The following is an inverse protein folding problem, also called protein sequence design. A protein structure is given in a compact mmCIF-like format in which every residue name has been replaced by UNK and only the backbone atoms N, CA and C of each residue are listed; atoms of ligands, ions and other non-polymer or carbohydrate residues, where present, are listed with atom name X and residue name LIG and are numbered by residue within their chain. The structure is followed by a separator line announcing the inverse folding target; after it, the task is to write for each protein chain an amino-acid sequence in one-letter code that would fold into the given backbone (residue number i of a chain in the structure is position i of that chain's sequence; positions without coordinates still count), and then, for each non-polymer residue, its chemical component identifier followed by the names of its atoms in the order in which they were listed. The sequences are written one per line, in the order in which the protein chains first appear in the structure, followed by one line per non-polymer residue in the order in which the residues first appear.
data_IF_463439250856
#
_entry.id   IF_463439250856
#
_cell.length_a   1.000
_cell.length_b   1.000
_cell.length_c   1.000
_cell.angle_alpha   90.00
_cell.angle_beta   90.00
_cell.angle_gamma   90.00
#
_symmetry.space_group_name_H-M   'P 1'
#
loop_
_entity.id
_entity.type
_entity.pdbx_description
1 polymer ?
#
# COMPACT_ATOMS: atom_id res chain seq x y z
N UNK A 1 18.26 -9.73 15.88
CA UNK A 1 17.74 -10.83 15.60
C UNK A 1 18.06 -12.18 16.59
N UNK A 2 17.08 -12.48 17.10
CA UNK A 2 17.59 -13.64 18.31
C UNK A 2 17.80 -14.77 17.33
N UNK A 3 18.53 -16.01 18.10
CA UNK A 3 18.99 -17.19 17.67
C UNK A 3 17.66 -18.26 17.14
N UNK A 4 17.45 -19.02 16.23
CA UNK A 4 16.97 -19.58 16.42
C UNK A 4 16.89 -20.64 16.92
N UNK A 5 16.28 -21.40 17.93
CA UNK A 5 15.48 -22.15 19.17
C UNK A 5 15.59 -23.51 17.81
N UNK A 6 16.37 -24.80 17.91
CA UNK A 6 16.67 -25.63 17.33
C UNK A 6 15.38 -26.61 18.76
N UNK A 7 14.22 -26.52 18.76
CA UNK A 7 13.15 -27.02 19.61
C UNK A 7 11.86 -27.77 18.45
N UNK A 8 11.76 -29.28 18.67
CA UNK A 8 10.44 -29.78 18.63
C UNK A 8 9.91 -30.61 17.09
N UNK A 9 11.27 -30.99 17.10
CA UNK A 9 10.62 -32.49 15.93
C UNK A 9 9.93 -33.84 16.74
N UNK A 10 8.40 -33.64 16.68
CA UNK A 10 8.28 -35.38 16.16
C UNK A 10 6.62 -35.19 15.96
N UNK A 11 6.50 -35.81 14.70
CA UNK A 11 5.75 -36.24 14.36
C UNK A 11 5.22 -37.96 14.05
N UNK A 12 4.82 -38.86 15.01
CA UNK A 12 4.43 -40.29 15.00
C UNK A 12 3.28 -40.18 15.04
N UNK A 13 2.51 -40.87 13.74
CA UNK A 13 0.62 -41.27 13.61
C UNK A 13 0.87 -42.39 14.76
N UNK A 14 0.96 -42.28 16.17
CA UNK A 14 0.67 -43.44 16.87
C UNK A 14 -0.76 -43.88 17.92
N UNK A 15 -1.33 -43.42 16.58
CA UNK A 15 -2.50 -43.89 17.11
C UNK A 15 -3.02 -44.79 16.21
N UNK A 16 -2.83 -45.47 15.13
CA UNK A 16 -3.30 -46.98 14.72
C UNK A 16 -2.36 -48.29 15.45
N UNK A 17 -3.99 -48.33 16.33
CA UNK A 17 -3.48 -49.73 17.02
C UNK A 17 -3.77 -50.76 15.83
N UNK A 18 -3.03 -51.11 14.36
CA UNK A 18 -3.41 -51.85 13.61
C UNK A 18 -2.69 -53.10 14.05
N UNK A 19 -3.48 -53.95 14.33
CA UNK A 19 -3.00 -55.49 14.66
C UNK A 19 -1.67 -56.02 13.40
N UNK A 20 -0.36 -56.50 14.11
CA UNK A 20 0.72 -56.41 13.70
C UNK A 20 0.86 -57.65 12.49
N UNK A 21 0.59 -57.40 11.60
CA UNK A 21 0.82 -58.64 10.30
C UNK A 21 0.78 -58.21 9.16
N UNK A 22 0.71 -56.92 8.51
CA UNK A 22 1.31 -56.65 7.63
C UNK A 22 1.59 -55.30 7.31
N UNK A 23 3.24 -54.81 7.97
CA UNK A 23 3.49 -53.12 7.91
C UNK A 23 3.43 -52.99 6.41
N UNK A 24 2.92 -52.34 5.74
CA UNK A 24 3.05 -51.49 4.60
C UNK A 24 4.02 -50.29 4.83
N UNK A 25 4.75 -49.85 4.14
CA UNK A 25 5.98 -48.50 4.50
C UNK A 25 4.68 -47.37 4.39
N UNK A 26 4.22 -47.30 5.50
CA UNK A 26 3.29 -45.87 5.29
C UNK A 26 4.08 -44.47 5.67
N UNK A 27 3.64 -43.28 3.99
CA UNK A 27 4.36 -42.27 4.24
C UNK A 27 4.73 -41.44 5.20
N UNK A 28 5.27 -41.06 5.87
CA UNK A 28 5.64 -40.07 6.96
C UNK A 28 5.70 -38.70 6.70
N UNK A 29 4.81 -37.66 7.00
CA UNK A 29 4.63 -36.57 6.43
C UNK A 29 5.28 -35.48 7.92
N UNK A 30 6.15 -34.84 7.31
CA UNK A 30 6.61 -33.78 8.38
C UNK A 30 5.87 -32.56 8.50
N UNK A 31 5.15 -32.03 9.19
CA UNK A 31 4.66 -30.78 9.16
C UNK A 31 5.51 -29.60 10.38
N UNK A 32 6.47 -28.60 9.92
CA UNK A 32 6.95 -27.83 10.89
C UNK A 32 6.57 -26.68 10.47
N UNK A 33 6.56 -25.73 11.98
CA UNK A 33 5.17 -24.98 12.52
C UNK A 33 6.67 -23.60 13.30
N UNK A 34 6.71 -22.56 12.71
CA UNK A 34 7.40 -21.95 13.56
C UNK A 34 7.07 -21.16 15.10
N UNK A 35 5.56 -21.57 15.43
CA UNK A 35 4.87 -20.88 16.57
C UNK A 35 3.60 -21.91 17.07
N UNK A 36 3.34 -21.81 18.33
CA UNK A 36 2.39 -22.59 18.88
C UNK A 36 0.72 -22.08 18.46
N UNK A 37 0.89 -21.54 17.31
CA UNK A 37 -0.60 -21.70 16.77
C UNK A 37 -1.32 -23.33 16.97
N UNK A 38 -2.23 -23.21 17.57
CA UNK A 38 -3.34 -24.37 17.60
C UNK A 38 -3.05 -25.13 16.13
N UNK A 39 -2.43 -25.27 14.80
CA UNK A 39 -1.88 -26.33 13.68
C UNK A 39 -2.56 -27.27 14.01
N UNK A 40 -1.95 -27.91 14.96
CA UNK A 40 -2.32 -29.11 15.78
C UNK A 40 -3.54 -29.55 16.04
N UNK A 41 -4.24 -28.94 16.44
CA UNK A 41 -5.49 -28.68 17.16
C UNK A 41 -6.38 -28.36 15.93
N UNK A 42 -6.09 -27.23 14.54
CA UNK A 42 -6.72 -27.15 13.81
C UNK A 42 -6.42 -28.31 12.21
N UNK A 43 -5.59 -28.95 12.35
CA UNK A 43 -4.81 -30.19 11.30
C UNK A 43 -5.96 -31.49 11.91
N UNK A 44 -5.99 -31.91 13.64
CA UNK A 44 -6.55 -32.97 14.17
C UNK A 44 -8.17 -32.66 13.84
N UNK A 45 -8.61 -31.51 13.96
CA UNK A 45 -9.98 -31.40 13.76
C UNK A 45 -10.36 -31.27 12.20
N UNK A 46 -9.64 -30.62 11.53
CA UNK A 46 -9.73 -31.12 9.96
C UNK A 46 -9.71 -32.58 9.25
N UNK A 47 -9.16 -33.06 10.05
CA UNK A 47 -8.99 -34.45 9.60
C UNK A 47 -10.35 -35.59 10.42
N UNK A 48 -10.14 -35.29 11.47
CA UNK A 48 -11.33 -35.58 11.89
C UNK A 48 -12.72 -35.44 11.39
N UNK A 49 -13.22 -34.45 11.43
CA UNK A 49 -14.32 -33.94 10.85
C UNK A 49 -15.50 -34.50 9.79
N UNK A 50 -14.32 -35.14 8.57
CA UNK A 50 -14.48 -36.06 7.46
C UNK A 50 -14.60 -37.34 7.66
N UNK A 51 -14.82 -38.25 9.12
CA UNK A 51 -15.01 -39.78 9.20
C UNK A 51 -14.15 -40.00 8.05
N UNK A 52 -12.54 -39.63 8.59
CA UNK A 52 -11.36 -40.39 7.88
C UNK A 52 -11.27 -40.77 6.29
N UNK A 53 -12.03 -39.77 5.65
CA UNK A 53 -12.10 -39.63 4.12
C UNK A 53 -10.95 -39.23 4.01
N UNK A 54 -10.47 -38.39 4.27
CA UNK A 54 -9.43 -37.74 4.07
C UNK A 54 -8.14 -38.09 4.49
N UNK A 55 -7.65 -38.95 5.43
CA UNK A 55 -6.97 -40.18 5.41
C UNK A 55 -7.25 -41.26 4.38
N UNK A 56 -8.12 -41.68 3.96
CA UNK A 56 -8.04 -42.58 3.12
C UNK A 56 -7.36 -41.91 1.75
N UNK A 57 -7.77 -41.06 1.43
CA UNK A 57 -7.17 -40.43 0.15
C UNK A 57 -5.48 -40.01 0.19
N UNK A 58 -5.53 -39.60 1.44
CA UNK A 58 -3.87 -39.13 1.98
C UNK A 58 -3.21 -40.66 2.21
N UNK A 59 -3.63 -41.91 2.38
CA UNK A 59 -3.14 -43.50 2.04
C UNK A 59 -2.80 -43.49 0.54
N UNK A 60 -4.11 -43.12 -0.02
CA UNK A 60 -3.94 -43.43 -1.84
C UNK A 60 -2.70 -42.46 -2.26
N UNK A 61 -2.95 -41.50 -2.34
CA UNK A 61 -1.80 -40.27 -3.00
C UNK A 61 -1.59 -39.44 -1.30
N UNK A 62 -0.49 -39.88 -1.32
CA UNK A 62 0.52 -38.71 -0.37
C UNK A 62 0.01 -37.22 -0.86
N UNK A 63 0.66 -36.73 -1.86
CA UNK A 63 0.39 -35.52 -2.91
C UNK A 63 -1.01 -34.66 -2.14
N UNK A 64 -2.05 -35.15 -1.76
CA UNK A 64 -2.97 -34.62 -1.37
C UNK A 64 -2.93 -33.20 -0.14
N UNK A 65 -1.70 -33.99 0.18
CA UNK A 65 -1.05 -33.04 1.93
C UNK A 65 -0.91 -31.87 1.16
N UNK A 66 -0.50 -31.22 0.09
CA UNK A 66 -0.24 -29.70 -0.35
C UNK A 66 -1.40 -29.15 -0.66
N UNK A 67 -2.64 -29.92 -0.52
CA UNK A 67 -3.67 -29.30 -0.80
C UNK A 67 -4.58 -28.92 0.10
N UNK A 68 -4.40 -29.61 1.44
CA UNK A 68 -4.85 -29.84 2.29
C UNK A 68 -4.22 -28.91 3.12
N UNK A 69 -2.97 -29.07 3.07
CA UNK A 69 -1.85 -27.49 4.15
C UNK A 69 -2.55 -26.16 3.35
N UNK A 70 -2.60 -26.23 2.40
CA UNK A 70 -2.95 -24.79 1.41
C UNK A 70 -3.88 -24.21 1.92
N UNK A 71 -5.10 -25.32 2.33
CA UNK A 71 -6.64 -24.62 3.20
C UNK A 71 -6.16 -24.02 4.21
N UNK A 72 -5.22 -23.53 4.83
CA UNK A 72 -4.72 -23.04 6.56
C UNK A 72 -4.31 -21.56 5.80
N UNK A 73 -3.63 -21.12 4.61
CA UNK A 73 -3.22 -19.71 4.33
C UNK A 73 -4.37 -19.27 4.75
N UNK A 74 -5.40 -19.13 4.67
CA UNK A 74 -6.61 -18.07 4.66
C UNK A 74 -6.24 -16.97 4.21
N UNK A 75 -5.52 -16.79 2.67
CA UNK A 75 -5.78 -15.40 2.11
C UNK A 75 -6.94 -14.47 2.20
N UNK A 76 -8.08 -14.89 2.40
CA UNK A 76 -9.15 -14.34 2.42
C UNK A 76 -9.23 -13.70 3.75
N UNK A 77 -8.69 -14.17 5.30
CA UNK A 77 -8.82 -13.46 6.17
C UNK A 77 -7.95 -12.40 6.41
N UNK A 78 -6.71 -12.27 5.62
CA UNK A 78 -5.07 -11.67 5.59
C UNK A 78 -6.35 -10.36 4.95
N UNK A 79 -6.56 -10.86 3.82
CA UNK A 79 -6.63 -9.64 3.05
C UNK A 79 -8.25 -8.75 3.56
N UNK A 80 -9.26 -9.25 4.16
CA UNK A 80 -9.75 -8.70 5.06
C UNK A 80 -9.32 -7.96 6.21
N UNK A 81 -8.42 -8.22 6.71
CA UNK A 81 -7.48 -7.11 7.92
C UNK A 81 -7.08 -5.88 6.75
N UNK A 82 -6.35 -6.42 5.93
CA UNK A 82 -5.72 -5.46 4.97
C UNK A 82 -7.21 -4.40 4.59
N UNK A 83 -7.91 -4.91 4.02
CA UNK A 83 -9.38 -3.91 4.04
C UNK A 83 -9.67 -3.08 4.96
N UNK A 84 -9.52 -4.06 6.20
CA UNK A 84 -9.74 -2.96 7.42
C UNK A 84 -9.17 -2.14 7.46
N UNK A 85 -7.88 -2.44 7.26
CA UNK A 85 -6.70 -1.19 7.81
C UNK A 85 -6.80 0.11 6.69
N UNK A 86 -6.90 -0.28 5.30
CA UNK A 86 -6.71 0.27 4.42
C UNK A 86 -7.90 1.39 4.69
N UNK A 87 -9.40 1.21 5.03
CA UNK A 87 -10.47 1.66 5.61
C UNK A 87 -9.88 2.76 6.10
N UNK A 88 -9.76 2.17 7.30
CA UNK A 88 -8.93 3.28 8.35
C UNK A 88 -8.16 4.36 8.11
N UNK A 89 -7.10 4.10 7.27
CA UNK A 89 -6.03 4.74 6.80
C UNK A 89 -6.62 5.87 5.67
N UNK A 90 -7.76 5.21 5.34
CA UNK A 90 -8.49 6.58 4.08
C UNK A 90 -8.92 7.12 4.89
N UNK A 91 -10.04 6.94 6.51
CA UNK A 91 -10.81 7.41 7.12
C UNK A 91 -9.71 9.08 7.61
N UNK A 92 -8.77 8.55 7.99
CA UNK A 92 -7.72 9.33 8.46
C UNK A 92 -6.75 10.35 7.25
N UNK A 93 -7.02 10.17 6.11
CA UNK A 93 -6.22 10.85 5.15
C UNK A 93 -7.45 11.68 4.59
N UNK A 94 -8.50 11.30 4.53
CA UNK A 94 -10.09 12.25 3.98
C UNK A 94 -10.76 12.97 4.98
N UNK A 95 -11.00 12.08 6.32
CA UNK A 95 -11.63 12.95 7.48
C UNK A 95 -11.02 13.99 8.09
N UNK A 96 -11.61 15.29 8.38
CA UNK A 96 -12.05 16.18 8.96
C UNK A 96 -11.37 16.31 9.91
N UNK A 97 -11.20 14.94 10.87
CA UNK A 97 -10.37 14.64 11.64
C UNK A 97 -9.02 14.30 12.29
N UNK A 98 -8.03 15.40 10.68
CA UNK A 98 -6.63 14.64 10.76
C UNK A 98 -6.05 15.53 11.65
N UNK A 99 -6.41 14.73 13.22
CA UNK A 99 -5.44 15.03 14.55
C UNK A 99 -4.20 14.55 14.27
N UNK A 100 -3.83 13.93 13.48
CA UNK A 100 -2.37 13.01 13.68
C UNK A 100 -1.50 14.12 12.27
N UNK A 101 -0.17 14.67 13.15
CA UNK A 101 0.30 14.91 11.87
C UNK A 101 0.73 14.63 10.23
N UNK A 102 1.43 15.31 9.59
CA UNK A 102 1.39 15.10 8.06
C UNK A 102 1.90 13.69 7.82
N UNK A 103 3.36 13.85 8.84
CA UNK A 103 4.36 13.39 8.45
C UNK A 103 3.83 11.86 9.04
N UNK A 104 3.54 11.81 10.01
CA UNK A 104 2.50 10.19 10.41
C UNK A 104 2.10 9.82 9.74
N UNK A 105 1.61 10.46 9.13
CA UNK A 105 0.48 9.89 8.51
C UNK A 105 0.74 9.13 7.06
N UNK A 106 2.17 10.35 6.69
CA UNK A 106 2.64 9.90 5.32
C UNK A 106 3.87 8.28 5.95
N UNK A 107 4.52 8.52 6.82
CA UNK A 107 5.61 6.91 7.57
C UNK A 107 4.68 6.02 7.86
N UNK A 108 3.05 5.96 8.08
CA UNK A 108 1.49 5.07 8.44
C UNK A 108 1.78 4.25 7.46
N UNK A 109 1.30 5.33 5.73
CA UNK A 109 0.70 4.83 4.43
C UNK A 109 2.49 3.84 4.22
N UNK A 110 3.31 4.62 3.91
CA UNK A 110 4.94 3.65 3.65
C UNK A 110 4.80 2.76 4.43
N UNK A 111 4.82 1.90 5.33
CA UNK A 111 4.82 1.45 6.64
C UNK A 111 3.44 0.19 5.81
N UNK A 112 2.53 0.42 6.03
CA UNK A 112 1.59 0.10 5.38
C UNK A 112 2.10 -0.38 3.84
N UNK A 113 2.25 0.23 3.07
CA UNK A 113 2.67 -0.53 1.59
C UNK A 113 3.79 -1.29 1.72
N UNK A 114 4.57 -1.26 2.44
CA UNK A 114 5.68 -2.00 2.90
C UNK A 114 5.10 -3.75 2.82
N UNK A 115 4.29 -3.63 4.08
CA UNK A 115 3.61 -4.72 4.44
C UNK A 115 2.97 -5.75 3.23
N UNK A 116 2.20 -4.58 2.79
CA UNK A 116 1.36 -5.07 1.36
C UNK A 116 2.37 -5.63 0.15
N UNK A 117 3.33 -5.11 -0.05
CA UNK A 117 4.10 -5.82 -0.70
C UNK A 117 5.16 -6.96 -0.22
N UNK A 118 5.09 -7.11 0.87
CA UNK A 118 5.43 -8.81 1.85
C UNK A 118 4.89 -9.62 1.47
N UNK A 119 3.14 -9.21 1.69
CA UNK A 119 2.10 -10.22 1.20
C UNK A 119 1.70 -10.30 0.06
N UNK A 120 2.24 -9.44 -0.55
CA UNK A 120 2.44 -10.11 -2.21
C UNK A 120 3.99 -11.10 -2.52
N UNK A 121 4.81 -10.81 -2.25
CA UNK A 121 5.68 -11.29 -2.21
C UNK A 121 5.23 -12.48 -1.93
N UNK A 122 5.15 -13.31 -0.41
CA UNK A 122 4.46 -14.48 -0.26
C UNK A 122 3.64 -14.89 -1.19
N UNK A 123 2.73 -14.19 -1.52
CA UNK A 123 1.65 -14.44 -2.36
C UNK A 123 2.18 -15.08 -4.12
N UNK A 124 3.40 -14.45 -4.46
CA UNK A 124 4.06 -14.69 -5.73
C UNK A 124 4.97 -16.04 -5.27
N UNK A 125 5.62 -16.42 -4.32
CA UNK A 125 6.31 -17.59 -3.98
C UNK A 125 4.93 -18.45 -3.47
N UNK A 126 3.63 -18.83 -3.50
CA UNK A 126 2.67 -19.48 -3.51
C UNK A 126 2.14 -19.75 -4.65
N UNK A 127 2.14 -19.29 -5.41
CA UNK A 127 1.90 -19.22 -6.77
C UNK A 127 2.96 -20.32 -7.63
N UNK A 128 4.43 -19.54 -7.49
CA UNK A 128 5.57 -20.11 -7.33
C UNK A 128 5.54 -21.86 -7.60
N UNK A 129 5.36 -21.99 -6.55
CA UNK A 129 5.16 -23.49 -5.46
C UNK A 129 3.74 -24.33 -6.58
N UNK A 130 2.86 -23.80 -6.31
CA UNK A 130 1.50 -24.58 -7.13
C UNK A 130 2.04 -25.07 -8.45
N UNK A 131 2.38 -23.86 -9.11
CA UNK A 131 2.80 -24.28 -10.75
C UNK A 131 4.14 -25.07 -10.53
N UNK A 132 4.95 -25.16 -9.81
CA UNK A 132 6.10 -26.31 -9.48
C UNK A 132 5.60 -27.51 -9.33
N UNK A 133 4.61 -27.29 -8.17
CA UNK A 133 3.87 -28.75 -8.02
C UNK A 133 3.21 -29.02 -8.90
N UNK A 134 2.35 -28.64 -9.87
CA UNK A 134 1.58 -29.07 -10.89
C UNK A 134 2.74 -29.73 -11.87
N UNK A 135 4.07 -29.08 -12.31
CA UNK A 135 4.83 -30.00 -13.19
C UNK A 135 5.46 -30.40 -12.43
N UNK A 136 6.10 -30.99 -11.43
CA UNK A 136 6.28 -32.19 -10.68
C UNK A 136 4.79 -33.00 -11.10
N UNK A 137 4.11 -32.75 -10.99
CA UNK A 137 2.92 -34.06 -10.47
C UNK A 137 2.52 -34.26 -12.21
N UNK A 138 2.53 -33.38 -13.19
CA UNK A 138 2.40 -33.70 -14.46
C UNK A 138 3.35 -34.88 -15.00
N UNK A 139 5.01 -34.43 -14.38
CA UNK A 139 5.80 -35.44 -14.70
C UNK A 139 5.73 -36.93 -14.05
N UNK A 140 5.39 -36.75 -13.18
CA UNK A 140 4.63 -38.68 -12.09
C UNK A 140 4.29 -39.17 -13.45
N UNK A 141 2.99 -37.97 -13.67
CA UNK A 141 1.64 -38.80 -14.29
C UNK A 141 2.39 -39.91 -15.55
N UNK A 142 3.23 -39.06 -15.87
CA UNK A 142 4.43 -39.53 -17.51
C UNK A 142 4.85 -40.85 -17.15
N UNK A 143 5.78 -40.78 -15.81
CA UNK A 143 6.28 -41.54 -15.23
C UNK A 143 5.73 -43.10 -14.95
N UNK A 144 4.24 -42.55 -14.09
CA UNK A 144 3.42 -43.96 -14.19
C UNK A 144 2.34 -44.18 -15.19
N UNK A 145 2.45 -45.13 -16.06
CA UNK A 145 1.15 -45.64 -17.20
C UNK A 145 1.00 -46.70 -16.11
N UNK A 146 0.73 -46.53 -14.96
CA UNK A 146 0.47 -48.11 -14.05
C UNK A 146 -1.64 -47.51 -14.66
N UNK A 147 -1.90 -48.72 -13.96
CA UNK A 147 -3.75 -48.68 -13.50
C UNK A 147 -4.15 -47.05 -13.06
N UNK A 148 -5.10 -46.94 -13.43
CA UNK A 148 -5.53 -45.57 -13.09
C UNK A 148 -5.54 -45.34 -11.48
N UNK A 149 -5.12 -44.55 -11.33
CA UNK A 149 -4.79 -43.86 -9.62
C UNK A 149 -6.12 -43.54 -9.33
N UNK A 150 -7.34 -43.42 -8.71
CA UNK A 150 -8.73 -43.30 -8.53
C UNK A 150 -9.19 -42.11 -7.73
N UNK A 151 -8.04 -41.33 -7.94
CA UNK A 151 -8.35 -39.42 -7.08
C UNK A 151 -7.34 -38.56 -8.09
N UNK A 152 -6.77 -39.15 -9.17
CA UNK A 152 -5.64 -37.85 -9.43
C UNK A 152 -6.55 -36.45 -10.27
N UNK A 153 -7.75 -36.73 -10.62
CA UNK A 153 -9.05 -36.23 -11.41
C UNK A 153 -9.53 -35.22 -10.57
N UNK A 154 -9.72 -35.96 -8.85
CA UNK A 154 -10.33 -34.64 -8.31
C UNK A 154 -9.05 -33.77 -7.63
N UNK A 155 -7.95 -34.28 -7.70
CA UNK A 155 -6.38 -33.28 -7.18
C UNK A 155 -5.84 -32.24 -8.17
N UNK A 156 -6.23 -32.76 -9.34
CA UNK A 156 -5.68 -31.75 -10.49
C UNK A 156 -7.22 -30.77 -10.26
N UNK A 157 -8.32 -31.33 -10.41
CA UNK A 157 -9.36 -30.38 -10.04
C UNK A 157 -8.94 -28.96 -8.88
N UNK A 158 -8.96 -29.29 -7.85
CA UNK A 158 -8.34 -28.95 -6.59
C UNK A 158 -6.97 -27.88 -7.14
N UNK A 159 -6.35 -28.48 -7.56
CA UNK A 159 -5.01 -27.30 -8.24
C UNK A 159 -5.49 -26.25 -8.79
N UNK A 160 -6.33 -26.16 -9.83
CA UNK A 160 -6.90 -25.25 -10.22
C UNK A 160 -7.34 -24.48 -9.66
N UNK A 161 -8.76 -24.87 -8.88
CA UNK A 161 -9.42 -23.95 -7.84
C UNK A 161 -8.11 -23.12 -6.71
N UNK A 162 -7.13 -24.13 -6.57
CA UNK A 162 -5.84 -23.16 -6.37
C UNK A 162 -5.59 -22.00 -7.00
N UNK A 163 -5.28 -22.57 -7.96
CA UNK A 163 -4.54 -21.42 -9.26
C UNK A 163 -5.59 -20.07 -9.55
N UNK A 164 -6.65 -20.55 -9.73
CA UNK A 164 -7.96 -19.12 -9.34
C UNK A 164 -7.78 -18.73 -8.07
N UNK A 165 -8.07 -19.19 -7.31
CA UNK A 165 -7.85 -18.19 -5.86
C UNK A 165 -7.05 -17.74 -5.47
N UNK A 166 -5.30 -17.79 -5.96
CA UNK A 166 -4.11 -17.38 -5.78
C UNK A 166 -4.31 -16.29 -6.99
N UNK A 167 -4.63 -16.59 -7.83
CA UNK A 167 -4.87 -15.30 -9.37
C UNK A 167 -6.00 -14.07 -8.87
N UNK A 168 -6.73 -14.90 -7.99
CA UNK A 168 -7.87 -13.85 -7.54
C UNK A 168 -7.24 -12.61 -6.66
N UNK A 169 -6.61 -13.42 -5.67
CA UNK A 169 -5.99 -12.41 -4.23
C UNK A 169 -4.65 -12.00 -4.81
N UNK A 170 -3.95 -12.20 -5.95
CA UNK A 170 -2.72 -11.47 -7.12
C UNK A 170 -3.76 -9.98 -7.12
N UNK A 171 -4.87 -9.65 -8.00
CA UNK A 171 -5.37 -8.65 -8.24
C UNK A 171 -6.06 -7.61 -7.22
N UNK A 172 -6.59 -8.25 -6.20
CA UNK A 172 -6.70 -7.77 -4.57
C UNK A 172 -4.72 -6.81 -4.75
N UNK A 173 -4.42 -7.93 -4.59
CA UNK A 173 -2.52 -7.04 -4.19
C UNK A 173 -2.93 -5.75 -4.78
N UNK A 174 -2.46 -6.07 -5.96
CA UNK A 174 -2.38 -5.17 -7.10
C UNK A 174 -3.38 -3.65 -6.62
N UNK A 175 -4.29 -4.27 -6.99
CA UNK A 175 -5.78 -3.14 -6.31
C UNK A 175 -5.42 -2.17 -5.42
N UNK A 176 -4.79 -2.86 -3.83
CA UNK A 176 -4.31 -2.70 -2.87
C UNK A 176 -3.06 -1.09 -2.97
N UNK A 177 -2.60 -1.80 -3.80
CA UNK A 177 -0.77 -0.87 -3.98
C UNK A 177 -1.29 0.25 -4.65
N UNK A 178 -2.25 0.20 -5.41
CA UNK A 178 -2.90 1.31 -6.65
C UNK A 178 -3.40 2.18 -5.22
N UNK A 179 -4.49 2.06 -4.52
CA UNK A 179 -4.69 2.71 -3.75
C UNK A 179 -3.68 3.30 -2.61
N UNK A 180 -3.08 2.83 -2.17
CA UNK A 180 -2.02 3.32 -1.46
C UNK A 180 -1.40 4.54 -2.01
N UNK A 181 -1.03 4.57 -2.99
CA UNK A 181 -0.20 4.97 -4.13
C UNK A 181 -1.31 6.59 -3.87
N UNK A 182 -2.68 6.13 -5.01
CA UNK A 182 -3.24 7.22 -4.97
C UNK A 182 -3.55 8.17 -3.60
N UNK A 183 -3.34 7.30 -2.27
CA UNK A 183 -3.93 8.01 -0.83
C UNK A 183 -2.21 8.66 -0.72
N UNK A 184 -1.08 8.45 -0.92
CA UNK A 184 0.17 9.51 -0.95
C UNK A 184 0.34 10.47 -1.44
N UNK A 185 -0.31 10.36 -2.44
CA UNK A 185 -0.26 11.53 -3.80
C UNK A 185 -1.44 12.51 -3.22
N UNK A 186 -2.66 11.49 -3.00
CA UNK A 186 -3.59 12.70 -2.17
C UNK A 186 -3.24 13.25 -1.03
N UNK A 187 -2.21 12.68 -0.39
CA UNK A 187 -2.19 13.15 1.08
C UNK A 187 -1.02 14.68 0.96
N UNK A 188 0.11 14.07 0.01
CA UNK A 188 1.07 15.12 -0.54
C UNK A 188 0.32 16.44 -0.76
N UNK A 189 -0.66 16.27 -2.33
CA UNK A 189 -1.19 17.20 -2.65
C UNK A 189 -2.12 18.20 -1.52
N UNK A 190 -2.89 17.79 -0.85
CA UNK A 190 -2.91 18.61 0.28
C UNK A 190 -2.74 19.29 1.29
N UNK A 191 -1.57 18.29 1.43
CA UNK A 191 -0.41 19.09 2.43
C UNK A 191 0.17 20.43 1.87
N UNK A 192 0.41 20.40 0.40
CA UNK A 192 0.90 21.63 -0.55
C UNK A 192 0.00 22.46 -0.46
N UNK A 193 -1.24 22.51 -1.15
CA UNK A 193 -2.83 23.30 -0.61
C UNK A 193 -2.46 24.01 0.79
N UNK A 194 -2.38 23.44 1.87
CA UNK A 194 -2.40 23.63 3.17
C UNK A 194 -1.08 24.62 3.32
N UNK A 195 -0.20 24.47 3.19
CA UNK A 195 1.34 25.04 2.45
C UNK A 195 0.97 26.10 1.92
N UNK A 196 0.32 26.29 0.78
CA UNK A 196 -0.31 26.97 0.00
C UNK A 196 -0.56 28.46 0.75
N UNK A 197 -1.67 27.78 1.40
CA UNK A 197 -3.06 28.51 2.55
C UNK A 197 -2.04 29.64 3.48
N UNK A 198 -1.12 28.90 3.73
CA UNK A 198 -0.47 29.13 5.32
C UNK A 198 0.27 30.18 4.49
N UNK A 199 1.09 30.27 3.68
CA UNK A 199 1.82 31.14 2.72
C UNK A 199 1.19 32.74 2.32
N UNK A 200 -0.13 32.41 1.50
CA UNK A 200 -1.09 33.20 1.67
C UNK A 200 -1.63 34.41 2.73
N UNK A 201 -1.90 33.78 3.99
CA UNK A 201 -2.12 34.25 4.60
C UNK A 201 -0.93 35.06 5.66
N UNK A 202 0.29 34.12 5.68
CA UNK A 202 1.20 35.55 6.34
C UNK A 202 1.97 36.22 5.04
N UNK A 203 1.70 36.15 4.14
CA UNK A 203 1.92 37.35 3.03
C UNK A 203 1.13 37.95 3.09
N UNK A 204 -0.10 38.45 3.09
CA UNK A 204 -1.81 38.81 3.69
C UNK A 204 -1.60 39.71 5.07
N UNK A 205 -0.82 38.76 5.87
CA UNK A 205 -0.36 39.56 7.04
C UNK A 205 1.17 40.45 6.90
N UNK A 206 1.92 40.06 5.98
CA UNK A 206 3.09 41.00 5.97
C UNK A 206 2.71 41.80 4.92
N UNK A 207 1.73 42.11 4.08
CA UNK A 207 1.36 43.18 3.21
C UNK A 207 0.57 44.62 4.20
N UNK A 208 -0.07 43.74 5.29
CA UNK A 208 -0.81 45.04 5.87
C UNK A 208 0.07 45.52 7.19
N UNK A 209 0.83 44.68 7.45
CA UNK A 209 2.10 45.15 9.08
C UNK A 209 3.14 45.55 8.19
N UNK A 210 4.00 45.63 7.04
CA UNK A 210 5.17 45.93 6.63
C UNK A 210 4.75 47.36 6.43
N UNK A 211 3.86 47.98 5.86
CA UNK A 211 3.55 49.10 5.44
C UNK A 211 2.95 49.97 7.16
N UNK A 212 2.72 49.55 7.93
CA UNK A 212 2.23 49.90 9.11
C UNK A 212 3.49 50.04 10.19
N UNK A 213 4.34 49.01 9.96
CA UNK A 213 5.84 49.27 10.86
C UNK A 213 6.57 50.31 10.41
N UNK A 214 6.47 50.52 9.12
CA UNK A 214 7.51 51.67 8.33
C UNK A 214 6.68 53.15 8.61
N UNK A 215 5.58 53.29 8.85
CA UNK A 215 4.73 54.62 9.25
C UNK A 215 5.26 55.21 11.24
N UNK A 216 5.48 53.73 11.75
CA UNK A 216 5.57 53.63 12.94
C UNK A 216 6.89 54.02 13.53
N UNK A 217 8.13 53.42 12.63
CA UNK A 217 9.38 53.43 12.53
C UNK A 217 9.89 54.47 11.89
N UNK A 218 9.18 55.26 11.04
CA UNK A 218 9.51 56.58 10.72
C UNK A 218 9.16 57.81 12.26
N UNK A 219 8.20 57.46 12.64
CA UNK A 219 8.09 58.31 13.70
C UNK A 219 9.01 58.01 15.07
N UNK A 220 9.48 56.82 15.07
CA UNK A 220 10.09 56.40 16.29
C UNK A 220 11.91 56.94 15.96
N UNK A 221 11.82 57.55 14.80
CA UNK A 221 13.19 58.37 14.34
C UNK A 221 13.50 59.50 15.23
N UNK A 222 14.46 59.95 16.05
CA UNK A 222 14.60 61.14 17.03
C UNK A 222 14.69 62.63 16.22
N UNK A 223 15.84 62.02 14.64
CA UNK A 223 16.44 63.11 13.87
C UNK A 223 15.32 63.89 12.76
N UNK A 224 13.79 63.82 13.20
CA UNK A 224 12.88 64.44 12.49
C UNK A 224 12.13 65.30 12.90
N UNK A 225 12.74 67.31 12.95
CA UNK A 225 12.50 67.87 13.71
C UNK A 225 10.80 68.37 13.40
N UNK A 226 9.51 67.42 12.79
CA UNK A 226 8.33 67.93 12.62
C UNK A 226 7.91 68.50 13.45
N UNK A 227 7.17 69.25 13.16
CA UNK A 227 6.24 70.01 14.09
C UNK A 227 4.87 69.21 14.26
N UNK A 228 4.63 68.98 15.99
CA UNK A 228 3.59 68.39 16.47
C UNK A 228 2.38 68.20 15.48
N UNK A 229 2.04 69.37 14.86
CA UNK A 229 0.84 70.06 13.72
C UNK A 229 0.49 69.35 12.82
N UNK A 230 1.70 69.05 12.07
CA UNK A 230 2.13 68.26 11.02
C UNK A 230 1.99 66.60 11.18
N UNK A 231 2.00 66.10 12.25
CA UNK A 231 2.30 64.54 12.17
C UNK A 231 1.09 63.76 11.60
N UNK A 232 -0.09 64.44 11.95
CA UNK A 232 -1.20 63.83 11.51
C UNK A 232 -1.33 63.45 10.06
N UNK A 233 -1.36 64.54 9.56
CA UNK A 233 -1.37 65.23 7.90
C UNK A 233 -0.37 64.06 7.68
N UNK A 234 1.05 63.39 7.63
CA UNK A 234 2.09 62.83 7.29
C UNK A 234 1.45 61.27 7.47
N UNK A 235 1.19 61.19 8.70
CA UNK A 235 0.69 59.72 9.18
C UNK A 235 -0.60 59.50 8.53
N UNK A 236 -1.53 60.36 7.71
CA UNK A 236 -2.96 60.02 7.36
C UNK A 236 -2.37 60.00 5.63
N UNK A 237 -1.37 60.67 5.00
CA UNK A 237 -0.36 60.36 3.75
C UNK A 237 -0.18 58.96 3.45
N UNK A 238 0.76 58.73 4.39
CA UNK A 238 1.48 57.41 4.59
C UNK A 238 0.43 56.35 4.61
N UNK A 239 -0.42 56.14 5.34
CA UNK A 239 -1.25 55.38 5.40
C UNK A 239 -2.03 54.83 4.07
N UNK A 240 -2.82 56.24 3.68
CA UNK A 240 -3.22 56.52 2.44
C UNK A 240 -2.26 55.30 1.27
N UNK A 241 -0.96 56.27 1.44
CA UNK A 241 0.26 55.31 0.40
C UNK A 241 0.24 53.79 0.15
N UNK A 242 -0.06 53.46 1.45
CA UNK A 242 0.34 51.94 2.31
C UNK A 242 -1.14 51.22 2.31
N UNK A 243 -1.94 51.97 1.85
CA UNK A 243 -3.01 50.76 1.46
C UNK A 243 -3.28 50.71 -0.17
N UNK A 244 -2.96 52.06 -0.82
CA UNK A 244 -2.96 52.07 -2.32
C UNK A 244 -1.91 50.64 -2.57
N UNK A 245 -0.46 50.75 -2.02
CA UNK A 245 0.51 50.21 -2.16
C UNK A 245 -0.10 48.70 -2.16
N UNK A 246 -0.86 48.23 -1.09
CA UNK A 246 -1.31 47.17 -0.57
C UNK A 246 -2.60 46.69 -1.71
N UNK A 247 -3.18 47.57 -1.94
CA UNK A 247 -4.64 47.15 -3.16
C UNK A 247 -3.78 46.72 -4.16
N UNK A 248 -3.51 48.04 -4.93
CA UNK A 248 -2.57 47.72 -6.29
C UNK A 248 -1.53 46.14 -6.39
N UNK A 249 -0.93 45.92 -4.84
CA UNK A 249 0.13 44.70 -4.98
C UNK A 249 -0.63 43.80 -5.23
N UNK A 250 -2.20 43.35 -4.58
CA UNK A 250 -2.94 42.07 -5.49
C UNK A 250 -3.55 42.11 -6.96
N UNK A 251 -3.66 42.78 -7.12
CA UNK A 251 -3.88 43.15 -8.87
C UNK A 251 -2.84 43.10 -9.70
N UNK A 252 -1.80 43.38 -8.98
CA UNK A 252 0.05 43.17 -9.50
C UNK A 252 -0.10 41.70 -9.53
N UNK A 253 0.00 41.18 -8.25
CA UNK A 253 0.16 39.57 -7.96
C UNK A 253 -0.81 38.73 -8.78
N UNK A 254 -2.40 39.29 -8.64
CA UNK A 254 -2.81 38.08 -9.77
C UNK A 254 -2.89 38.23 -11.56
N UNK A 255 -2.18 39.42 -11.86
CA UNK A 255 -1.93 39.79 -13.36
C UNK A 255 -0.35 38.78 -13.52
N UNK A 256 0.45 39.07 -12.92
CA UNK A 256 1.61 38.43 -13.24
C UNK A 256 1.19 36.88 -12.87
N UNK A 257 0.72 36.12 -11.82
CA UNK A 257 0.11 34.94 -11.87
C UNK A 257 -0.49 34.41 -13.29
N UNK A 258 -1.70 35.32 -13.69
CA UNK A 258 -1.98 35.11 -14.93
C UNK A 258 -1.20 34.98 -16.13
N UNK A 259 -0.47 35.84 -16.00
CA UNK A 259 0.90 36.28 -17.15
C UNK A 259 1.84 34.41 -16.95
N UNK A 260 1.98 34.83 -15.76
CA UNK A 260 3.01 33.50 -15.64
C UNK A 260 2.73 31.69 -16.33
N UNK A 261 1.58 31.97 -15.67
CA UNK A 261 0.59 30.48 -16.27
C UNK A 261 0.54 30.25 -17.64
N UNK A 262 -0.08 31.55 -18.36
CA UNK A 262 0.44 31.92 -20.05
C UNK A 262 1.08 31.34 -20.70
N UNK A 263 2.34 31.95 -20.08
CA UNK A 263 3.78 31.61 -20.50
C UNK A 263 3.85 30.00 -20.42
N UNK A 264 3.65 29.46 -19.21
CA UNK A 264 3.72 27.86 -19.23
C UNK A 264 3.03 27.29 -20.20
N UNK A 265 1.67 27.55 -20.30
CA UNK A 265 1.23 26.91 -21.66
C UNK A 265 1.55 26.52 -22.48
N UNK A 266 1.86 27.98 -22.90
CA UNK A 266 2.54 28.50 -24.36
C UNK A 266 3.86 27.35 -24.44
N UNK A 267 4.72 27.39 -23.27
CA UNK A 267 5.86 26.15 -23.44
C UNK A 267 5.04 24.84 -23.94
N UNK A 268 4.39 24.93 -22.89
CA UNK A 268 4.03 22.89 -22.83
C UNK A 268 3.40 22.91 -24.20
N UNK A 269 2.67 23.09 -24.93
CA UNK A 269 1.90 23.76 -26.23
C UNK A 269 3.01 23.80 -27.55
N UNK A 270 4.07 24.28 -27.29
CA UNK A 270 5.63 23.84 -28.18
C UNK A 270 6.20 22.49 -28.14
N UNK A 271 6.22 22.10 -26.76
CA UNK A 271 6.88 20.44 -26.38
C UNK A 271 6.14 19.69 -27.22
N UNK A 272 4.60 19.65 -27.03
CA UNK A 272 3.72 18.54 -27.82
C UNK A 272 3.99 18.83 -29.47
N UNK A 273 3.97 20.34 -29.97
CA UNK A 273 3.88 20.27 -31.55
C UNK A 273 5.26 19.65 -31.73
N UNK A 274 6.54 20.00 -31.22
CA UNK A 274 8.16 19.63 -31.40
C UNK A 274 8.18 17.69 -31.48
N UNK A 275 7.45 17.03 -30.23
CA UNK A 275 7.04 15.93 -30.30
C UNK A 275 5.95 15.44 -31.36
N UNK A 276 5.34 16.11 -31.64
CA UNK A 276 4.22 15.18 -32.90
C UNK A 276 4.63 15.39 -34.25
N UNK A 277 5.83 16.42 -34.59
CA UNK A 277 6.04 16.61 -35.80
C UNK A 277 7.80 16.15 -35.47
N UNK A 278 7.80 15.36 -34.68
CA UNK A 278 9.80 14.50 -34.49
C UNK A 278 9.09 13.09 -35.08
N UNK A 279 7.98 12.70 -35.20
CA UNK A 279 7.66 11.29 -35.10
C UNK A 279 7.32 10.34 -36.15
N UNK A 280 8.10 11.11 -37.40
CA UNK A 280 7.65 10.15 -38.77
C UNK A 280 9.08 10.18 -39.75
N UNK A 281 10.29 9.94 -39.25
CA UNK A 281 10.75 9.17 -39.98
C UNK A 281 11.11 7.66 -39.87
N UNK A 282 10.68 6.90 -40.15
CA UNK A 282 10.66 5.23 -40.08
C UNK A 282 11.59 5.06 -41.39
N UNK A 283 12.83 5.06 -41.28
CA UNK A 283 13.86 4.46 -42.82
C UNK A 283 13.38 3.33 -42.82
N UNK A 284 12.97 3.35 -44.45
CA UNK A 284 12.71 2.08 -44.83
C UNK A 284 14.04 0.99 -45.30
#
# INVERSE_FOLDING_TARGET
MPPFSETDIMFAIEHLDVPSDKKRDLPIIFVMSEQNIGIHEKLEQYYSDDKLSRFGRLEALPHWVFVDLFSFTRWDTIWSTTALHSSRLRDEVYGDKAAIPFLEQTLALHRYKETIIAQTECLIVHVAFVNAYKTSFERMKEHRRGPELPDLHGLVEKLVLIEGYLAHHQCYAERYLRVIDVLLSLAFNLETVKQRLQFKRLSYLAVVFLPLALVAAIFGMNNIVLQPQDYGQYAILALLGTIVVAFSSEKIFSWCEIYLARRARAKEARVLDEESSGSYYVPL
#
